data_IF_500990287388
#
_entry.id   IF_500990287388
#
_cell.length_a   1.000
_cell.length_b   1.000
_cell.length_c   1.000
_cell.angle_alpha   90.00
_cell.angle_beta   90.00
_cell.angle_gamma   90.00
#
_symmetry.space_group_name_H-M   'P 1'
#
loop_
_entity.id
_entity.type
_entity.pdbx_description
1 polymer ?
#
# COMPACT_ATOMS: atom_id res chain seq x y z
N UNK A 1 23.57 18.84 0.70
CA UNK A 1 22.39 19.13 0.92
C UNK A 1 21.87 19.44 2.45
N UNK A 2 21.49 20.67 2.86
CA UNK A 2 20.99 20.99 3.84
C UNK A 2 19.55 20.46 4.50
N UNK A 3 19.33 19.12 4.99
CA UNK A 3 18.41 18.72 5.41
C UNK A 3 17.85 19.52 6.48
N UNK A 4 16.37 20.03 6.68
CA UNK A 4 16.32 20.69 7.49
C UNK A 4 15.97 19.71 9.04
N UNK A 5 15.98 18.20 8.59
CA UNK A 5 15.53 17.32 9.78
C UNK A 5 16.81 16.80 10.32
N UNK A 6 17.56 17.68 10.13
CA UNK A 6 19.05 17.50 11.36
C UNK A 6 19.37 16.75 11.92
N UNK A 7 18.23 17.56 13.54
CA UNK A 7 18.18 17.26 15.38
C UNK A 7 17.67 15.96 14.92
N UNK A 8 16.80 15.31 14.16
CA UNK A 8 16.08 13.80 14.61
C UNK A 8 16.75 12.96 13.75
N UNK A 9 16.59 11.46 14.05
CA UNK A 9 16.53 10.50 13.29
C UNK A 9 15.77 10.08 12.14
N UNK A 10 16.40 10.59 10.92
CA UNK A 10 15.65 10.28 9.60
C UNK A 10 16.46 9.64 8.76
N UNK A 11 16.01 9.30 7.41
CA UNK A 11 16.32 8.75 6.09
C UNK A 11 15.71 9.85 5.28
N UNK A 12 16.86 9.67 4.11
CA UNK A 12 16.32 10.15 2.53
C UNK A 12 16.01 9.13 1.83
N UNK A 13 14.60 9.12 1.72
CA UNK A 13 13.63 8.41 0.51
C UNK A 13 13.60 9.00 -0.25
N UNK A 14 13.60 8.23 -1.67
CA UNK A 14 13.55 8.50 -2.80
C UNK A 14 11.81 8.41 -3.38
N UNK A 15 10.62 9.20 -4.37
CA UNK A 15 9.20 9.81 -4.22
C UNK A 15 9.14 8.38 -4.13
N UNK A 16 9.31 7.07 -4.84
CA UNK A 16 8.85 6.10 -5.41
C UNK A 16 8.87 5.13 -3.96
N UNK A 17 9.27 5.61 -2.75
CA UNK A 17 9.49 4.81 -1.67
C UNK A 17 8.07 4.18 -1.12
N UNK A 18 8.33 3.03 -0.33
CA UNK A 18 7.30 2.73 0.37
C UNK A 18 6.91 3.81 1.57
N UNK A 19 8.02 4.20 2.13
CA UNK A 19 7.85 5.64 2.54
C UNK A 19 6.38 6.81 2.32
N UNK A 20 6.67 6.67 1.33
CA UNK A 20 5.51 7.72 0.87
C UNK A 20 4.48 7.19 -0.04
N UNK A 21 4.63 6.22 -0.52
CA UNK A 21 3.31 5.63 -0.89
C UNK A 21 2.44 4.69 -0.09
N UNK A 22 3.03 4.21 0.84
CA UNK A 22 1.98 3.98 1.79
C UNK A 22 0.88 4.47 1.79
N UNK A 23 1.02 6.18 2.16
CA UNK A 23 0.37 7.13 2.83
C UNK A 23 -0.70 7.12 1.58
N UNK A 24 -0.64 6.46 0.32
CA UNK A 24 -2.22 6.81 -0.83
C UNK A 24 -2.94 5.51 -0.75
N UNK A 25 -4.14 6.24 -1.07
CA UNK A 25 -4.96 5.02 -1.36
C UNK A 25 -4.78 3.93 -2.05
N UNK A 26 -5.25 3.02 -1.88
CA UNK A 26 -4.33 1.69 -2.85
C UNK A 26 -5.38 2.00 -4.20
N UNK A 27 -6.69 2.81 -4.53
CA UNK A 27 -6.79 2.83 -5.97
C UNK A 27 -6.07 3.53 -6.57
N UNK A 28 -5.38 4.81 -5.95
CA UNK A 28 -4.20 5.80 -6.51
C UNK A 28 -3.23 4.86 -7.11
N UNK A 29 -2.41 3.80 -6.27
CA UNK A 29 -1.20 3.22 -6.73
C UNK A 29 -1.90 2.06 -7.84
N UNK A 30 -3.13 1.28 -7.94
CA UNK A 30 -3.75 0.41 -8.82
C UNK A 30 -4.10 1.28 -9.86
N UNK A 31 -4.09 2.68 -10.17
CA UNK A 31 -4.18 3.42 -10.99
C UNK A 31 -2.51 3.75 -12.15
N UNK A 32 -1.89 3.60 -11.15
CA UNK A 32 -0.76 3.89 -12.07
C UNK A 32 -0.11 3.00 -12.31
N UNK A 33 -0.39 1.79 -11.54
CA UNK A 33 -0.30 0.25 -12.44
C UNK A 33 -0.99 -0.26 -13.75
N UNK A 34 -2.17 0.45 -13.51
CA UNK A 34 -3.26 0.19 -15.10
C UNK A 34 -2.72 0.69 -16.07
N UNK A 35 -2.50 2.37 -15.51
CA UNK A 35 -1.73 2.88 -17.01
C UNK A 35 -0.38 2.58 -17.37
N UNK A 36 0.41 1.55 -17.19
CA UNK A 36 1.30 1.23 -17.45
C UNK A 36 1.01 -0.43 -18.14
N UNK A 37 -0.49 -0.54 -17.88
CA UNK A 37 -0.61 -2.46 -18.44
C UNK A 37 -0.27 -3.21 -17.55
N UNK A 38 0.55 -2.79 -16.23
CA UNK A 38 0.60 -3.79 -15.53
C UNK A 38 -0.70 -4.96 -15.10
N UNK A 39 -0.13 -6.00 -14.88
CA UNK A 39 -1.62 -6.59 -14.28
C UNK A 39 -1.27 -7.16 -13.10
N UNK A 40 -2.16 -7.48 -11.41
CA UNK A 40 -1.76 -7.74 -10.70
C UNK A 40 -2.36 -9.59 -10.61
N UNK A 41 -1.73 -10.16 -9.57
CA UNK A 41 -1.66 -11.55 -9.53
C UNK A 41 -2.86 -11.65 -10.21
N UNK A 42 -3.37 -13.30 -10.88
CA UNK A 42 -4.67 -13.58 -11.50
C UNK A 42 -5.71 -12.74 -12.11
N UNK A 43 -5.05 -11.67 -12.68
CA UNK A 43 -5.18 -11.40 -13.63
C UNK A 43 -6.37 -10.33 -13.39
N UNK A 44 -5.88 -9.54 -11.99
CA UNK A 44 -6.72 -8.43 -11.70
C UNK A 44 -6.19 -7.54 -10.24
N UNK A 45 -6.46 -6.76 -10.00
CA UNK A 45 -5.40 -6.25 -8.26
C UNK A 45 -6.56 -6.27 -7.31
N UNK A 46 -7.31 -7.32 -7.24
CA UNK A 46 -8.65 -7.51 -6.44
C UNK A 46 -7.96 -8.41 -4.98
N UNK A 47 -8.90 -7.88 -3.88
CA UNK A 47 -8.53 -8.83 -3.03
C UNK A 47 -10.26 -9.80 -2.79
N UNK A 48 -9.79 -10.91 -2.96
CA UNK A 48 -10.45 -12.01 -2.61
C UNK A 48 -10.80 -11.89 -0.36
N UNK A 49 -12.25 -11.90 -0.84
CA UNK A 49 -12.66 -12.16 0.90
C UNK A 49 -13.23 -13.76 0.41
N UNK A 50 -12.43 -14.21 2.00
CA UNK A 50 -12.72 -15.78 1.85
C UNK A 50 -13.62 -16.19 3.44
N UNK A 51 -14.84 -16.61 3.55
CA UNK A 51 -15.62 -16.47 4.32
C UNK A 51 -16.08 -18.02 4.66
N UNK A 52 -15.14 -18.15 5.92
CA UNK A 52 -16.26 -19.72 6.17
C UNK A 52 -16.61 -19.52 7.34
N UNK A 53 -18.02 -20.03 8.01
CA UNK A 53 -18.56 -19.58 9.00
C UNK A 53 -18.15 -21.10 9.96
N UNK A 54 -17.70 -20.78 10.98
CA UNK A 54 -17.50 -21.34 12.06
C UNK A 54 -18.63 -21.74 12.90
N UNK A 55 -18.97 -22.82 13.38
CA UNK A 55 -20.57 -23.60 13.57
C UNK A 55 -20.85 -22.89 15.52
N UNK A 56 -20.40 -21.95 16.09
CA UNK A 56 -19.85 -21.52 17.39
C UNK A 56 -20.03 -20.34 17.28
N UNK A 57 -21.37 -20.05 17.52
CA UNK A 57 -21.31 -19.34 18.95
C UNK A 57 -21.40 -17.55 19.13
N UNK A 58 -20.26 -17.20 18.65
CA UNK A 58 -19.23 -16.31 18.87
C UNK A 58 -18.86 -14.60 17.24
N UNK A 59 -19.08 -13.36 17.90
CA UNK A 59 -18.87 -12.86 16.46
C UNK A 59 -17.42 -12.92 16.78
N UNK A 60 -16.75 -14.27 16.41
CA UNK A 60 -15.29 -13.94 15.95
C UNK A 60 -14.51 -14.36 14.62
N UNK A 61 -14.42 -13.38 14.03
CA UNK A 61 -14.19 -13.38 12.66
C UNK A 61 -12.35 -14.13 12.44
N UNK A 62 -12.54 -15.12 12.40
CA UNK A 62 -11.46 -15.95 11.69
C UNK A 62 -11.52 -15.44 10.18
N UNK A 63 -11.03 -14.01 9.39
CA UNK A 63 -11.80 -13.84 8.44
C UNK A 63 -10.61 -13.93 7.37
N UNK A 64 -9.72 -15.41 6.86
CA UNK A 64 -9.39 -15.12 5.87
C UNK A 64 -9.13 -13.86 4.99
N UNK A 65 -8.43 -13.17 5.20
CA UNK A 65 -8.06 -11.99 3.62
C UNK A 65 -6.77 -12.99 3.51
N UNK A 66 -7.00 -13.46 2.40
CA UNK A 66 -6.58 -13.76 1.14
C UNK A 66 -5.58 -12.92 0.30
N UNK A 67 -5.17 -11.73 0.42
CA UNK A 67 -3.98 -10.98 0.00
C UNK A 67 -2.97 -12.00 -0.65
N UNK A 68 -3.24 -11.88 -2.03
CA UNK A 68 -2.35 -12.73 -2.76
C UNK A 68 -2.05 -14.31 -3.04
N UNK A 69 -3.06 -15.15 -2.26
CA UNK A 69 -3.50 -16.43 -1.86
C UNK A 69 -2.32 -16.71 -0.95
N UNK A 70 -2.21 -16.18 0.09
CA UNK A 70 -1.73 -16.30 1.37
C UNK A 70 -2.62 -16.04 2.49
N UNK A 71 -3.00 -17.12 3.54
CA UNK A 71 -3.64 -17.05 4.57
C UNK A 71 -3.46 -15.86 5.06
N UNK A 72 -3.32 -14.77 5.44
CA UNK A 72 -3.12 -14.19 6.46
C UNK A 72 -3.92 -14.60 7.77
N UNK A 73 -3.18 -15.49 8.77
CA UNK A 73 -4.51 -15.51 9.74
C UNK A 73 -3.93 -14.63 10.81
N UNK A 74 -5.14 -13.43 11.18
CA UNK A 74 -4.56 -12.55 12.25
C UNK A 74 -5.30 -13.44 13.93
N UNK A 75 -4.39 -13.63 14.45
CA UNK A 75 -4.99 -13.60 16.01
C UNK A 75 -6.46 -12.92 16.29
N UNK A 76 -7.07 -12.77 17.19
CA UNK A 76 -8.61 -12.81 17.04
C UNK A 76 -8.68 -11.53 17.59
N UNK A 77 -8.19 -10.44 17.06
CA UNK A 77 -8.81 -8.91 17.00
C UNK A 77 -10.40 -9.06 16.39
N UNK A 78 -10.66 -7.77 16.58
CA UNK A 78 -11.90 -7.28 16.09
C UNK A 78 -12.09 -6.23 14.86
N UNK A 79 -12.69 -7.27 13.45
CA UNK A 79 -12.86 -6.23 12.42
C UNK A 79 -12.22 -5.58 12.15
N UNK A 80 -12.89 -4.06 12.70
CA UNK A 80 -11.71 -2.52 12.37
C UNK A 80 -10.12 -2.80 12.37
N UNK A 81 -9.49 -3.77 12.95
CA UNK A 81 -7.83 -3.75 12.57
C UNK A 81 -7.70 -4.50 11.68
N UNK A 82 -8.48 -5.56 12.16
CA UNK A 82 -7.86 -6.52 10.81
C UNK A 82 -7.94 -5.88 9.17
N UNK A 83 -9.14 -4.83 9.08
CA UNK A 83 -9.45 -4.49 7.79
C UNK A 83 -7.90 -3.25 7.49
N UNK A 84 -7.44 -2.74 8.52
CA UNK A 84 -6.33 -1.47 8.69
C UNK A 84 -5.35 -2.52 8.44
N UNK A 85 -4.62 -3.80 9.36
CA UNK A 85 -3.74 -4.37 8.63
C UNK A 85 -3.91 -5.22 7.41
N UNK A 86 -5.23 -5.42 7.03
CA UNK A 86 -5.09 -5.60 5.38
C UNK A 86 -4.40 -4.46 4.52
N UNK A 87 -5.10 -3.18 4.72
CA UNK A 87 -4.77 -2.09 4.01
C UNK A 87 -3.73 -1.91 3.60
N UNK A 88 -2.57 -2.16 5.17
CA UNK A 88 -1.21 -1.90 5.29
C UNK A 88 -0.84 -2.69 4.03
N UNK A 89 -0.98 -4.04 4.50
CA UNK A 89 -0.65 -5.25 3.12
C UNK A 89 -0.53 -5.30 1.99
N UNK A 90 -2.12 -4.97 1.61
CA UNK A 90 -2.04 -4.39 0.11
C UNK A 90 -1.59 -2.75 -0.07
N UNK A 91 -1.49 -2.07 0.24
CA UNK A 91 -0.47 -0.93 -0.04
C UNK A 91 0.49 -1.09 -0.35
N UNK A 92 1.29 -1.90 0.58
CA UNK A 92 3.12 -2.78 0.32
C UNK A 92 2.80 -3.91 -0.82
N UNK A 93 2.40 -4.34 -0.98
CA UNK A 93 1.99 -5.34 -2.37
C UNK A 93 2.01 -4.52 -3.78
N UNK A 94 0.98 -3.10 -3.65
CA UNK A 94 0.86 -2.52 -4.95
C UNK A 94 2.53 -1.72 -5.50
N UNK A 95 2.98 -1.13 -3.85
CA UNK A 95 4.07 -0.51 -3.88
C UNK A 95 5.33 -1.43 -4.56
N UNK A 96 5.46 -3.06 -3.82
CA UNK A 96 6.09 -3.40 -4.45
C UNK A 96 5.81 -4.22 -5.97
N UNK A 97 5.11 -3.69 -6.42
CA UNK A 97 4.80 -4.03 -8.19
C UNK A 97 4.78 -2.71 -8.86
N UNK A 98 4.90 -1.64 -8.11
CA UNK A 98 5.32 -0.31 -8.64
C UNK A 98 7.16 -0.26 -9.09
N UNK A 99 7.69 -0.58 -7.75
CA UNK A 99 9.15 -0.47 -7.67
C UNK A 99 9.51 -1.72 -8.74
N UNK A 100 9.18 -2.73 -8.41
CA UNK A 100 9.83 -3.81 -8.96
C UNK A 100 9.73 -3.79 -10.61
N UNK A 101 8.53 -2.66 -11.26
CA UNK A 101 8.66 -1.87 -12.59
C UNK A 101 9.12 -0.85 -12.91
N UNK A 102 9.77 -0.29 -11.95
CA UNK A 102 10.10 0.94 -11.96
C UNK A 102 9.73 1.87 -12.23
N UNK A 103 8.13 1.98 -12.17
CA UNK A 103 7.28 3.35 -12.43
C UNK A 103 7.45 4.30 -11.48
N UNK A 104 7.14 5.54 -12.17
CA UNK A 104 7.82 6.59 -11.29
C UNK A 104 5.96 7.14 -11.23
N UNK A 105 6.19 7.53 -9.49
CA UNK A 105 4.65 8.26 -9.36
C UNK A 105 4.36 9.65 -9.50
N UNK A 106 5.15 10.65 -10.27
CA UNK A 106 5.13 11.61 -10.69
C UNK A 106 4.06 12.14 -11.14
N UNK A 107 3.66 11.48 -11.98
CA UNK A 107 2.72 11.97 -13.39
C UNK A 107 1.20 12.14 -12.95
N UNK A 108 1.11 11.46 -11.47
CA UNK A 108 -0.26 11.19 -10.83
C UNK A 108 -0.24 12.37 -9.36
N UNK A 109 0.73 13.57 -9.70
CA UNK A 109 0.93 14.12 -8.49
C UNK A 109 0.40 15.22 -9.20
N UNK A 110 -0.55 15.75 -7.73
CA UNK A 110 -1.21 17.46 -8.04
C UNK A 110 0.00 18.48 -8.33
N UNK A 111 -0.02 19.74 -8.34
CA UNK A 111 0.35 20.84 -8.69
C UNK A 111 1.38 21.11 -7.32
N UNK A 112 0.29 20.94 -6.15
CA UNK A 112 1.22 21.52 -4.41
C UNK A 112 2.49 19.71 -4.40
N UNK A 113 1.76 18.70 -4.80
CA UNK A 113 3.23 17.43 -4.71
C UNK A 113 3.90 17.25 -5.36
N UNK A 114 3.75 17.85 -6.73
CA UNK A 114 4.97 18.33 -7.49
C UNK A 114 6.11 19.37 -6.84
N UNK A 115 5.43 20.72 -6.25
CA UNK A 115 6.06 21.20 -5.66
C UNK A 115 6.67 20.95 -4.18
N UNK A 116 5.78 20.36 -3.36
CA UNK A 116 6.56 19.76 -2.28
C UNK A 116 7.83 18.82 -2.32
N UNK A 117 7.58 17.71 -3.92
CA UNK A 117 8.90 17.08 -4.15
C UNK A 117 9.78 17.45 -5.03
N UNK A 118 9.76 18.72 -5.38
CA UNK A 118 10.74 19.68 -6.21
C UNK A 118 11.43 20.32 -5.17
N UNK A 119 11.04 20.92 -3.92
CA UNK A 119 11.57 21.31 -2.58
C UNK A 119 12.04 20.85 -2.14
N UNK A 120 11.70 19.04 -1.80
CA UNK A 120 12.76 18.08 -1.42
C UNK A 120 13.56 17.62 -1.89
N UNK A 121 13.82 17.80 -3.00
CA UNK A 121 14.75 16.74 -4.08
C UNK A 121 16.05 17.95 -4.93
N UNK A 122 15.30 19.21 -5.03
CA UNK A 122 16.19 19.56 -5.85
C UNK A 122 16.52 20.93 -4.96
N UNK A 123 16.39 21.07 -4.04
CA UNK A 123 16.88 21.96 -2.74
C UNK A 123 18.44 22.04 -2.30
#
# INVERSE_FOLDING_TARGET
>A
PDCPLRGSLHGHHPRDCLSYLRDWEPLRLQRLLQERKIQGKNGGFGVKLGHKWGNSGGIWLRGSLAILGESLSYPSFPLPWVLLAARGHYSEYLVGLVNRHGLDPAPLYDSAELRAAAERHLA
#
